data_IF_174595710061
#
_entry.id   IF_174595710061
#
_cell.length_a   1.000
_cell.length_b   1.000
_cell.length_c   1.000
_cell.angle_alpha   90.00
_cell.angle_beta   90.00
_cell.angle_gamma   90.00
#
_symmetry.space_group_name_H-M   'P 1'
#
loop_
_entity.id
_entity.type
_entity.pdbx_description
1 polymer ?
#
# COMPACT_ATOMS: atom_id res chain seq x y z
N UNK A 1 25.01 -0.17 -10.71
CA UNK A 1 24.01 0.58 -9.97
C UNK A 1 22.56 0.45 -10.35
N UNK A 2 21.54 -0.21 -9.95
CA UNK A 2 19.99 -0.20 -10.51
C UNK A 2 19.67 1.42 -10.19
N UNK A 3 19.33 2.41 -10.78
CA UNK A 3 18.87 3.88 -10.79
C UNK A 3 16.97 3.24 -10.48
N UNK A 4 16.64 3.00 -9.11
CA UNK A 4 14.96 2.55 -8.56
C UNK A 4 15.21 3.81 -7.83
N UNK A 5 14.10 4.76 -8.24
CA UNK A 5 13.40 5.81 -7.33
C UNK A 5 13.46 4.91 -6.05
N UNK A 6 13.91 5.53 -5.16
CA UNK A 6 13.53 4.94 -3.90
C UNK A 6 13.07 5.14 -3.02
N UNK A 7 11.45 4.76 -3.27
CA UNK A 7 10.12 4.98 -2.74
C UNK A 7 10.20 5.26 -1.54
N UNK A 8 9.50 6.48 -0.86
CA UNK A 8 9.15 6.54 0.92
C UNK A 8 9.46 5.21 1.39
N UNK A 9 10.65 5.29 2.94
CA UNK A 9 10.72 3.97 3.96
C UNK A 9 9.25 3.52 4.27
N UNK A 10 8.40 4.35 3.65
CA UNK A 10 7.09 3.41 4.47
C UNK A 10 6.44 2.66 3.33
N UNK A 11 6.78 2.92 2.09
CA UNK A 11 6.43 2.30 0.72
C UNK A 11 7.21 1.42 -0.11
N UNK A 12 8.22 0.44 0.73
CA UNK A 12 9.12 0.11 0.42
C UNK A 12 10.05 -0.71 1.35
N UNK A 13 10.06 -0.60 2.46
CA UNK A 13 10.64 -0.97 3.43
C UNK A 13 9.88 -2.91 3.88
N UNK A 14 10.53 -3.51 3.54
CA UNK A 14 10.40 -4.67 4.07
C UNK A 14 10.07 -4.85 5.70
N UNK A 15 8.89 -5.18 6.31
CA UNK A 15 9.20 -5.21 8.10
C UNK A 15 10.27 -5.27 8.85
N UNK A 16 11.08 -6.54 8.02
CA UNK A 16 11.91 -7.03 8.51
C UNK A 16 13.47 -7.02 7.47
N UNK A 17 13.96 -6.07 6.95
CA UNK A 17 14.98 -5.10 6.02
C UNK A 17 15.10 -6.02 4.76
N UNK A 18 15.41 -6.83 3.98
CA UNK A 18 15.19 -6.95 2.62
C UNK A 18 14.72 -8.22 2.35
N UNK A 19 13.94 -9.04 3.13
CA UNK A 19 13.26 -9.91 2.66
C UNK A 19 12.06 -9.55 2.80
N UNK A 20 11.34 -10.19 1.73
CA UNK A 20 9.50 -10.22 1.80
C UNK A 20 9.15 -11.19 3.35
N UNK A 21 7.87 -11.05 3.22
CA UNK A 21 7.21 -11.67 4.27
C UNK A 21 7.25 -13.34 4.28
N UNK A 22 6.39 -13.47 3.14
CA UNK A 22 6.88 -15.22 2.96
C UNK A 22 8.45 -15.92 3.36
N UNK A 23 9.30 -15.17 2.59
CA UNK A 23 10.60 -15.64 3.16
C UNK A 23 11.32 -15.10 4.47
N UNK A 24 10.64 -14.60 5.17
CA UNK A 24 10.52 -14.28 6.46
C UNK A 24 9.99 -15.87 7.25
N UNK A 25 8.68 -15.91 6.64
CA UNK A 25 7.91 -17.00 7.35
C UNK A 25 8.48 -18.55 7.18
N UNK A 26 9.09 -18.66 5.92
CA UNK A 26 9.67 -19.89 5.99
C UNK A 26 11.00 -20.03 5.94
N UNK A 27 11.58 -19.37 5.78
CA UNK A 27 13.19 -19.52 6.19
C UNK A 27 13.62 -19.50 7.71
N UNK A 28 12.52 -18.58 8.07
CA UNK A 28 13.24 -18.36 9.98
C UNK A 28 12.00 -18.50 10.67
N UNK A 29 11.09 -18.85 10.39
CA UNK A 29 9.54 -19.13 10.88
C UNK A 29 9.29 -17.76 11.73
N UNK A 30 9.64 -16.94 11.04
CA UNK A 30 9.21 -15.11 11.73
C UNK A 30 10.18 -14.74 13.11
N UNK A 31 10.99 -15.50 13.34
CA UNK A 31 11.92 -14.94 14.53
C UNK A 31 12.15 -13.55 14.71
N UNK A 32 11.97 -12.49 14.06
CA UNK A 32 12.04 -11.19 14.39
C UNK A 32 10.92 -10.59 14.49
N UNK A 33 9.44 -11.35 14.17
CA UNK A 33 8.67 -10.79 13.73
C UNK A 33 7.77 -10.88 15.39
N UNK A 34 7.51 -9.30 15.76
CA UNK A 34 7.40 -9.17 17.51
C UNK A 34 6.10 -8.11 17.04
N UNK A 35 4.97 -8.51 18.56
CA UNK A 35 3.94 -7.83 18.45
C UNK A 35 4.08 -6.48 18.36
N UNK A 36 3.08 -5.86 17.85
CA UNK A 36 3.17 -4.16 17.85
C UNK A 36 3.41 -3.95 19.08
N UNK A 37 4.11 -3.07 19.51
CA UNK A 37 4.67 -2.10 21.20
C UNK A 37 3.83 -0.95 21.87
N UNK A 38 3.28 -1.21 20.60
CA UNK A 38 2.04 0.25 21.13
C UNK A 38 1.22 -0.43 22.30
N UNK A 39 0.69 -0.23 23.36
CA UNK A 39 0.09 -0.36 24.28
C UNK A 39 -0.80 0.34 24.62
N UNK A 40 -1.33 1.06 23.92
CA UNK A 40 -2.67 2.21 24.22
C UNK A 40 -3.76 1.74 23.97
N UNK A 41 -4.68 1.91 24.38
CA UNK A 41 -5.98 1.55 23.74
C UNK A 41 -6.64 2.29 22.67
N UNK A 42 -5.91 3.14 21.48
CA UNK A 42 -6.22 3.47 20.25
C UNK A 42 -6.69 2.43 19.31
N UNK A 43 -7.63 2.75 18.64
CA UNK A 43 -7.58 1.84 17.01
C UNK A 43 -6.16 1.89 16.58
N UNK A 44 -5.67 0.28 16.01
CA UNK A 44 -4.39 0.40 15.34
C UNK A 44 -4.97 0.58 13.96
N UNK A 45 -3.86 2.10 13.63
CA UNK A 45 -3.79 2.59 12.34
C UNK A 45 -4.02 1.40 10.92
N UNK A 46 -3.43 0.20 11.10
CA UNK A 46 -4.03 -0.71 9.90
C UNK A 46 -4.79 -0.99 9.57
N UNK A 47 -5.55 -1.70 10.86
CA UNK A 47 -6.91 -1.83 11.10
C UNK A 47 -8.10 -1.16 10.43
N UNK A 48 -7.94 0.38 11.06
CA UNK A 48 -8.14 1.43 10.29
C UNK A 48 -8.16 1.16 8.89
N UNK A 49 -7.34 1.79 8.16
CA UNK A 49 -7.02 1.35 6.67
C UNK A 49 -7.65 0.75 5.86
N UNK A 50 -7.07 -0.73 6.51
CA UNK A 50 -7.80 -2.21 5.92
C UNK A 50 -9.24 -2.18 5.95
N UNK A 51 -10.26 -1.71 6.84
CA UNK A 51 -11.38 -1.29 6.79
C UNK A 51 -12.13 -0.82 5.72
N UNK A 52 -11.39 0.32 5.41
CA UNK A 52 -12.20 1.65 4.68
C UNK A 52 -11.35 0.83 3.20
N UNK A 53 -10.04 1.08 3.56
CA UNK A 53 -9.16 0.94 1.78
C UNK A 53 -8.86 -0.61 1.66
N UNK A 54 -9.45 -1.10 0.41
CA UNK A 54 -9.06 -2.06 -0.23
C UNK A 54 -8.45 -1.77 -1.99
N UNK A 55 -7.61 -2.62 -2.39
CA UNK A 55 -6.65 -2.74 -3.45
C UNK A 55 -8.29 -2.64 -4.16
N UNK A 56 -8.49 -3.58 -4.24
CA UNK A 56 -10.21 -3.55 -5.49
C UNK A 56 -10.28 -2.38 -5.56
N UNK A 57 -11.06 -1.68 -4.51
CA UNK A 57 -11.48 -0.40 -4.48
C UNK A 57 -10.90 0.77 -4.74
N UNK A 58 -9.48 0.39 -4.49
CA UNK A 58 -8.65 1.76 -4.95
C UNK A 58 -8.49 1.60 -6.31
N UNK A 59 -8.08 0.29 -7.28
CA UNK A 59 -8.52 -0.31 -8.54
C UNK A 59 -9.59 0.80 -9.14
N UNK A 60 -11.11 0.39 -8.72
CA UNK A 60 -11.80 0.57 -9.24
C UNK A 60 -12.02 2.45 -9.34
N UNK A 61 -11.85 2.89 -7.96
CA UNK A 61 -11.57 4.32 -7.95
C UNK A 61 -10.74 5.07 -8.98
N UNK A 62 -9.55 4.66 -9.37
CA UNK A 62 -8.62 4.72 -10.31
C UNK A 62 -9.08 4.76 -11.59
N UNK A 63 -9.78 3.80 -12.15
CA UNK A 63 -10.57 3.11 -13.22
C UNK A 63 -11.81 3.98 -13.83
N UNK A 64 -12.78 4.41 -12.80
CA UNK A 64 -13.70 5.60 -12.74
C UNK A 64 -13.22 6.97 -12.73
N UNK A 65 -12.06 7.22 -12.39
CA UNK A 65 -11.38 8.65 -12.55
C UNK A 65 -10.71 9.20 -13.45
N UNK A 66 -9.96 7.63 -14.33
CA UNK A 66 -9.25 7.55 -15.64
C UNK A 66 -10.77 7.90 -16.85
N UNK A 67 -11.78 7.04 -16.73
CA UNK A 67 -13.13 7.45 -17.31
C UNK A 67 -13.77 8.62 -17.35
N UNK A 68 -14.06 9.42 -16.40
CA UNK A 68 -14.30 11.21 -15.98
C UNK A 68 -13.37 12.13 -16.60
N UNK A 69 -11.95 11.97 -16.45
CA UNK A 69 -10.83 12.66 -17.18
C UNK A 69 -10.89 12.63 -18.60
N UNK A 70 -11.04 11.13 -18.53
CA UNK A 70 -10.75 10.40 -20.34
C UNK A 70 -12.15 11.09 -21.03
N UNK A 71 -12.96 11.02 -20.57
CA UNK A 71 -14.68 11.41 -21.31
C UNK A 71 -14.76 13.32 -21.46
N UNK A 72 -14.70 13.60 -20.11
CA UNK A 72 -15.09 15.19 -19.56
C UNK A 72 -13.58 15.79 -20.14
N UNK A 73 -12.48 15.25 -20.40
CA UNK A 73 -11.70 15.98 -21.54
C UNK A 73 -11.70 16.38 -23.38
N UNK A 74 -12.21 15.13 -23.34
CA UNK A 74 -12.69 14.76 -24.89
C UNK A 74 -13.85 16.14 -25.08
N UNK A 75 -14.95 15.91 -23.75
CA UNK A 75 -16.06 16.87 -24.35
C UNK A 75 -15.94 18.15 -23.85
N UNK A 76 -14.55 18.68 -23.14
CA UNK A 76 -14.20 20.10 -22.86
C UNK A 76 -13.23 19.93 -24.09
N UNK A 77 -12.79 19.74 -24.97
CA UNK A 77 -11.73 19.85 -26.55
C UNK A 77 -13.05 20.26 -27.51
N UNK A 78 -14.02 19.90 -27.16
CA UNK A 78 -15.33 20.00 -28.31
C UNK A 78 -16.20 20.90 -28.56
N UNK A 79 -15.94 21.81 -27.33
CA UNK A 79 -16.38 23.37 -27.42
C UNK A 79 -15.81 24.49 -27.81
#
# INVERSE_FOLDING_TARGET
MSDRPRLLPLLGATRHGSRDAMTCLYRCGNACDHPVPNTSDNAYFGDVVNAEVSRRGVVRAGAVGALVLGFGGAVAGAA
#
